data_IF_447973903842
#
_entry.id   IF_447973903842
#
_cell.length_a   1.000
_cell.length_b   1.000
_cell.length_c   1.000
_cell.angle_alpha   90.00
_cell.angle_beta   90.00
_cell.angle_gamma   90.00
#
_symmetry.space_group_name_H-M   'P 1'
#
loop_
_entity.id
_entity.type
_entity.pdbx_description
1 polymer ?
#
# COMPACT_ATOMS: atom_id res chain seq x y z
N UNK A 1 13.75 17.52 6.07
CA UNK A 1 12.09 17.83 5.66
C UNK A 1 11.87 16.38 6.43
N UNK A 2 10.73 16.19 7.23
CA UNK A 2 10.32 14.97 7.98
C UNK A 2 8.72 14.67 6.99
N UNK A 3 9.41 13.80 6.36
CA UNK A 3 7.81 12.63 5.79
C UNK A 3 7.31 11.88 7.13
N UNK A 4 6.56 12.54 7.97
CA UNK A 4 5.24 11.55 8.84
C UNK A 4 5.04 10.62 8.30
N UNK A 5 5.30 9.57 7.80
CA UNK A 5 4.22 8.31 6.95
C UNK A 5 4.18 7.61 8.00
N UNK A 6 2.82 7.16 8.25
CA UNK A 6 2.36 6.05 8.89
C UNK A 6 2.59 4.57 8.33
N UNK A 7 3.11 3.90 8.53
CA UNK A 7 3.14 2.52 7.75
C UNK A 7 2.16 1.46 7.93
N UNK A 8 1.31 1.66 6.86
CA UNK A 8 0.27 0.53 6.73
C UNK A 8 0.96 -1.02 6.07
N UNK A 9 -0.01 -1.94 6.09
CA UNK A 9 0.09 -3.41 5.11
C UNK A 9 -1.26 -3.84 5.08
N UNK A 10 -0.87 -4.31 3.60
CA UNK A 10 -1.80 -5.67 3.30
C UNK A 10 -1.05 -6.48 3.40
N UNK A 11 -2.02 -7.64 3.91
CA UNK A 11 -1.85 -8.60 4.14
C UNK A 11 -2.73 -10.39 3.41
N UNK A 12 -2.09 -10.75 2.49
CA UNK A 12 -2.56 -12.06 2.56
C UNK A 12 -1.99 -13.61 3.39
N UNK A 13 -3.03 -13.98 4.27
CA UNK A 13 -2.55 -15.12 5.01
C UNK A 13 -3.59 -15.99 4.89
N UNK A 14 -3.00 -17.52 4.50
CA UNK A 14 -3.61 -18.81 4.09
C UNK A 14 -3.30 -20.00 4.48
N UNK A 15 -4.24 -20.84 4.93
CA UNK A 15 -3.57 -22.39 5.31
C UNK A 15 -4.25 -23.03 3.65
N UNK A 16 -2.84 -24.21 3.64
CA UNK A 16 -2.92 -25.00 2.42
C UNK A 16 -2.30 -26.57 2.95
N UNK A 17 -3.28 -27.42 2.28
CA UNK A 17 -3.53 -28.87 2.69
C UNK A 17 -2.38 -29.47 1.56
N UNK A 18 -1.76 -30.36 2.61
CA UNK A 18 -1.26 -31.04 1.41
C UNK A 18 -2.07 -32.13 0.77
N UNK A 19 -1.84 -32.29 -0.62
CA UNK A 19 -2.68 -33.23 -1.90
C UNK A 19 -4.09 -32.95 -2.02
N UNK A 20 -4.12 -31.43 -1.86
CA UNK A 20 -5.08 -30.62 -2.25
C UNK A 20 -4.82 -29.24 -2.92
N UNK A 21 -5.88 -28.98 -4.00
CA UNK A 21 -5.67 -28.04 -5.10
C UNK A 21 -6.08 -27.01 -3.43
N UNK A 22 -5.56 -25.63 -4.33
CA UNK A 22 -6.41 -24.00 -3.78
C UNK A 22 -7.13 -23.38 -4.17
N UNK A 23 -8.20 -23.39 -4.56
CA UNK A 23 -9.01 -22.32 -5.34
C UNK A 23 -9.49 -21.10 -4.23
N UNK A 24 -9.87 -21.50 -3.24
CA UNK A 24 -10.01 -20.75 -2.22
C UNK A 24 -8.81 -19.27 -1.93
N UNK A 25 -7.53 -20.07 -1.72
CA UNK A 25 -6.73 -19.94 -1.83
C UNK A 25 -6.15 -18.64 -3.08
N UNK A 26 -6.42 -19.30 -4.03
CA UNK A 26 -6.40 -18.40 -5.02
C UNK A 26 -7.37 -17.44 -5.53
N UNK A 27 -8.59 -17.39 -4.99
CA UNK A 27 -9.26 -16.14 -5.00
C UNK A 27 -8.82 -15.18 -4.47
N UNK A 28 -8.99 -15.41 -2.83
CA UNK A 28 -7.79 -14.55 -1.90
C UNK A 28 -6.49 -14.05 -2.10
N UNK A 29 -5.75 -14.54 -3.20
CA UNK A 29 -4.81 -13.91 -3.81
C UNK A 29 -4.70 -13.33 -4.82
N UNK A 30 -5.67 -13.42 -5.54
CA UNK A 30 -6.18 -12.39 -6.57
C UNK A 30 -7.10 -10.93 -5.57
N UNK A 31 -7.78 -10.81 -4.43
CA UNK A 31 -7.89 -10.23 -4.07
C UNK A 31 -6.70 -9.29 -3.45
N UNK A 32 -5.82 -10.02 -2.97
CA UNK A 32 -4.58 -9.34 -2.45
C UNK A 32 -4.31 -8.69 -3.98
N UNK A 33 -3.98 -8.89 -5.38
CA UNK A 33 -3.44 -8.39 -6.09
C UNK A 33 -4.19 -7.21 -6.36
N UNK A 34 -5.45 -7.62 -6.61
CA UNK A 34 -6.53 -6.38 -6.71
C UNK A 34 -5.82 -5.13 -5.71
N UNK A 35 -5.83 -5.04 -4.59
CA UNK A 35 -5.52 -4.32 -3.51
C UNK A 35 -4.02 -3.95 -3.55
N UNK A 36 -2.90 -4.18 -4.44
CA UNK A 36 -1.71 -4.02 -5.05
C UNK A 36 -1.70 -2.45 -5.37
N UNK A 37 -2.63 -1.57 -5.57
CA UNK A 37 -2.83 -0.29 -6.30
C UNK A 37 -1.34 0.46 -5.98
N UNK A 38 -1.04 1.42 -6.98
CA UNK A 38 0.48 2.26 -7.18
C UNK A 38 0.59 3.13 -6.18
N UNK A 39 1.67 2.80 -5.24
CA UNK A 39 1.54 3.40 -3.74
C UNK A 39 3.32 3.50 -3.79
N UNK A 40 3.32 4.22 -2.65
CA UNK A 40 4.90 3.61 -2.19
C UNK A 40 4.78 2.73 -1.52
N UNK A 41 5.41 1.88 -2.02
CA UNK A 41 5.41 0.18 -0.68
C UNK A 41 7.00 0.44 -0.64
N UNK A 42 7.61 0.10 1.00
CA UNK A 42 8.40 -0.16 1.55
C UNK A 42 9.15 -1.18 1.90
N UNK A 43 8.43 -2.53 2.03
CA UNK A 43 8.49 -4.13 1.92
C UNK A 43 7.77 -4.81 1.73
N UNK A 44 7.97 -5.66 1.29
CA UNK A 44 7.24 -6.79 1.12
C UNK A 44 8.18 -7.79 1.43
N UNK A 45 7.34 -9.28 2.63
CA UNK A 45 7.73 -10.51 3.19
C UNK A 45 6.70 -11.61 2.68
N UNK A 46 7.40 -12.80 2.40
CA UNK A 46 6.80 -13.69 3.12
C UNK A 46 7.25 -14.67 3.76
N UNK A 47 6.61 -15.03 4.85
CA UNK A 47 6.55 -15.69 6.12
C UNK A 47 5.77 -17.49 6.23
N UNK A 48 5.88 -18.04 6.86
CA UNK A 48 4.70 -19.08 7.23
C UNK A 48 5.04 -20.03 8.44
N UNK A 49 4.05 -20.82 8.85
CA UNK A 49 4.62 -22.07 9.75
C UNK A 49 5.28 -22.49 9.57
N UNK A 50 5.95 -22.70 8.71
CA UNK A 50 7.69 -23.62 8.83
C UNK A 50 8.95 -22.37 9.03
N UNK A 51 8.83 -21.52 8.60
CA UNK A 51 9.35 -20.08 8.91
C UNK A 51 9.05 -19.17 9.39
N UNK A 52 8.30 -18.76 10.66
CA UNK A 52 8.09 -17.74 11.17
C UNK A 52 8.49 -16.33 10.92
N UNK A 53 9.63 -16.10 10.55
CA UNK A 53 10.75 -15.17 9.85
C UNK A 53 10.62 -14.74 8.83
N UNK A 54 10.93 -15.73 8.08
CA UNK A 54 10.86 -15.50 6.41
C UNK A 54 11.24 -14.51 6.05
N UNK A 55 11.21 -14.34 4.75
CA UNK A 55 12.46 -13.51 3.99
C UNK A 55 11.83 -12.07 3.40
N UNK A 56 12.42 -11.10 4.00
CA UNK A 56 11.62 -9.67 3.31
C UNK A 56 12.73 -9.32 1.93
N UNK A 57 12.08 -8.23 1.54
CA UNK A 57 12.75 -7.23 0.21
C UNK A 57 12.59 -5.97 1.14
N UNK A 58 13.23 -4.79 1.39
CA UNK A 58 13.09 -3.61 1.37
C UNK A 58 13.74 -2.85 0.86
N UNK A 59 14.25 -3.14 -0.58
CA UNK A 59 14.64 -1.77 -1.65
C UNK A 59 13.72 -1.39 -2.76
N UNK A 60 12.98 -0.35 -2.33
CA UNK A 60 11.94 0.45 -2.84
C UNK A 60 11.15 0.14 -3.99
N UNK A 61 12.49 0.22 -4.89
CA UNK A 61 12.50 -0.20 -6.30
C UNK A 61 11.95 -1.61 -7.11
N UNK A 62 12.44 -2.71 -6.21
CA UNK A 62 12.62 -3.98 -6.21
C UNK A 62 10.69 -4.07 -5.37
N UNK A 63 10.75 -3.26 -4.13
CA UNK A 63 9.19 -3.64 -3.90
C UNK A 63 8.21 -3.53 -4.89
N UNK A 64 8.22 -2.06 -5.29
CA UNK A 64 7.60 -1.18 -6.21
C UNK A 64 7.21 -2.11 -7.44
N UNK A 65 8.28 -2.76 -7.89
CA UNK A 65 8.34 -3.68 -9.09
C UNK A 65 7.60 -4.97 -9.09
N UNK A 66 7.64 -5.23 -7.77
CA UNK A 66 7.08 -6.93 -7.50
C UNK A 66 5.39 -6.27 -7.12
N UNK A 67 4.98 -5.31 -6.34
CA UNK A 67 3.80 -4.54 -6.34
C UNK A 67 2.92 -4.65 -7.01
N UNK A 68 3.56 -4.01 -8.33
CA UNK A 68 3.34 -3.41 -9.66
C UNK A 68 2.78 -4.50 -10.50
N UNK A 69 3.73 -5.93 -10.44
CA UNK A 69 3.67 -6.57 -11.35
C UNK A 69 2.63 -7.49 -11.07
N UNK A 70 2.11 -7.90 -10.12
CA UNK A 70 1.24 -8.71 -9.46
C UNK A 70 -0.20 -8.22 -9.31
N UNK A 71 0.01 -6.69 -9.02
CA UNK A 71 -1.20 -6.13 -9.47
C UNK A 71 -1.51 -5.93 -10.96
N UNK A 72 -1.01 -5.97 -12.06
CA UNK A 72 -1.13 -5.75 -13.35
C UNK A 72 -1.51 -7.24 -13.78
N UNK A 73 -1.49 -8.20 -13.38
CA UNK A 73 -1.37 -9.79 -13.22
C UNK A 73 -0.23 -10.17 -14.53
N UNK A 74 1.12 -9.36 -14.38
CA UNK A 74 1.83 -9.51 -15.82
C UNK A 74 2.20 -10.95 -15.66
N UNK A 75 2.16 -11.43 -16.83
CA UNK A 75 2.68 -13.07 -17.27
C UNK A 75 3.87 -13.08 -17.48
N UNK A 76 4.11 -11.90 -17.83
CA UNK A 76 6.01 -12.47 -18.24
C UNK A 76 6.86 -12.34 -17.22
N UNK A 77 8.23 -13.25 -16.91
CA UNK A 77 8.83 -13.77 -16.10
C UNK A 77 9.66 -12.09 -15.78
N UNK A 78 9.56 -11.64 -14.22
CA UNK A 78 10.34 -10.87 -14.38
C UNK A 78 11.31 -10.96 -12.70
N UNK A 79 12.56 -10.39 -12.47
CA UNK A 79 13.07 -10.82 -11.67
C UNK A 79 13.72 -9.00 -11.00
N UNK A 80 13.77 -9.06 -9.60
CA UNK A 80 14.56 -7.91 -9.08
C UNK A 80 15.56 -9.09 -7.70
N UNK A 81 16.58 -7.84 -7.70
CA UNK A 81 17.72 -8.75 -6.57
C UNK A 81 17.55 -7.76 -5.47
N UNK A 82 17.33 -8.55 -4.15
CA UNK A 82 16.70 -7.31 -2.95
C UNK A 82 17.32 -8.34 -1.62
N UNK A 83 17.84 -7.52 -1.16
CA UNK A 83 18.40 -8.17 0.43
C UNK A 83 18.94 -9.14 0.66
N UNK A 84 19.72 -9.53 -0.41
CA UNK A 84 20.27 -10.93 -0.83
C UNK A 84 19.63 -11.96 -1.61
N UNK A 85 18.68 -11.56 -2.11
CA UNK A 85 17.74 -12.39 -2.61
C UNK A 85 16.93 -12.24 -3.86
N UNK A 86 16.79 -13.62 -4.83
CA UNK A 86 16.32 -12.71 -6.36
C UNK A 86 15.07 -13.48 -6.12
N UNK A 87 14.04 -12.14 -6.18
CA UNK A 87 12.49 -12.03 -5.83
C UNK A 87 12.28 -12.32 -7.53
N UNK A 88 11.37 -13.17 -7.92
CA UNK A 88 10.18 -13.53 -9.09
C UNK A 88 9.20 -13.28 -9.01
N UNK A 89 8.38 -12.52 -10.00
CA UNK A 89 6.81 -12.67 -10.35
C UNK A 89 6.91 -13.13 -12.09
N UNK A 90 5.86 -13.87 -12.29
CA UNK A 90 5.43 -14.62 -13.59
C UNK A 90 4.32 -15.52 -13.68
N UNK A 91 4.32 -15.84 -14.87
CA UNK A 91 3.10 -16.72 -14.84
C UNK A 91 3.19 -18.13 -14.48
N UNK A 92 2.47 -18.89 -13.97
CA UNK A 92 2.48 -21.00 -13.27
C UNK A 92 1.54 -20.83 -13.50
N UNK A 93 0.90 -21.94 -14.23
CA UNK A 93 -0.54 -22.55 -14.43
C UNK A 93 -1.66 -21.26 -15.09
N UNK A 94 -2.82 -20.97 -14.43
CA UNK A 94 -3.77 -20.10 -14.50
C UNK A 94 -3.37 -18.62 -13.68
N UNK A 95 -2.33 -18.86 -12.88
CA UNK A 95 -2.65 -17.50 -12.82
C UNK A 95 -0.65 -16.71 -12.12
N UNK A 96 -0.23 -15.67 -11.47
CA UNK A 96 0.77 -15.52 -11.22
C UNK A 96 2.21 -15.85 -9.72
N UNK A 97 2.40 -16.39 -9.95
CA UNK A 97 3.19 -16.78 -8.86
C UNK A 97 4.19 -15.37 -8.27
N UNK A 98 4.60 -15.88 -7.08
CA UNK A 98 5.94 -14.93 -6.31
C UNK A 98 6.70 -15.81 -6.12
N UNK A 99 7.88 -15.62 -5.68
CA UNK A 99 8.46 -16.70 -5.39
C UNK A 99 10.32 -15.61 -5.61
N UNK A 100 10.96 -16.48 -4.27
CA UNK A 100 12.19 -15.80 -3.56
C UNK A 100 13.41 -16.90 -4.47
N UNK A 101 12.74 -17.71 -5.77
CA UNK A 101 13.90 -18.24 -6.74
C UNK A 101 13.45 -18.09 -8.30
N UNK A 102 13.80 -19.28 -9.07
CA UNK A 102 13.24 -18.72 -10.59
C UNK A 102 11.61 -19.38 -10.23
N UNK A 103 11.00 -18.45 -11.66
CA UNK A 103 9.52 -18.64 -11.43
C UNK A 103 9.11 -19.79 -11.99
N UNK A 104 8.11 -20.50 -11.50
CA UNK A 104 7.30 -21.78 -12.05
C UNK A 104 8.45 -23.17 -11.97
N UNK A 105 9.01 -22.73 -11.02
CA UNK A 105 9.92 -24.17 -10.89
C UNK A 105 9.69 -24.52 -9.27
N UNK A 106 10.01 -25.60 -9.21
CA UNK A 106 10.13 -26.50 -7.86
C UNK A 106 11.53 -26.34 -7.09
N UNK A 107 11.46 -26.20 -5.75
CA UNK A 107 12.44 -25.71 -4.93
C UNK A 107 12.58 -26.44 -3.45
N UNK A 108 13.09 -27.13 -3.01
CA UNK A 108 13.20 -27.39 -1.85
C UNK A 108 14.58 -27.38 -0.88
N UNK A 109 14.22 -26.52 0.38
CA UNK A 109 13.84 -25.82 0.22
C UNK A 109 13.38 -24.45 -0.55
N UNK A 110 12.04 -24.01 -0.64
CA UNK A 110 11.98 -22.61 -1.03
C UNK A 110 11.23 -21.83 -0.65
N UNK A 111 11.12 -20.46 -1.17
CA UNK A 111 10.01 -19.71 -0.97
C UNK A 111 8.66 -19.25 -2.48
N UNK A 112 7.99 -19.68 -2.13
CA UNK A 112 7.15 -19.14 -3.54
C UNK A 112 5.71 -19.93 -2.69
N UNK A 113 4.12 -18.60 -3.43
CA UNK A 113 3.25 -18.67 -3.11
C UNK A 113 2.77 -18.17 -4.56
N UNK A 114 2.02 -19.53 -5.33
CA UNK A 114 1.65 -19.56 -6.47
C UNK A 114 0.13 -20.18 -6.21
N UNK A 115 -1.07 -19.91 -5.46
CA UNK A 115 -2.21 -20.82 -5.15
C UNK A 115 -3.13 -20.97 -6.36
N UNK A 116 -3.05 -20.17 -7.30
CA UNK A 116 -3.67 -20.28 -8.92
C UNK A 116 -2.90 -21.04 -10.16
N UNK A 117 -2.23 -22.01 -9.51
CA UNK A 117 -1.32 -23.35 -10.20
C UNK A 117 -2.28 -24.02 -10.81
N UNK A 118 -3.24 -24.00 -10.17
CA UNK A 118 -4.27 -25.09 -10.57
C UNK A 118 -4.27 -26.48 -10.31
N UNK A 119 -3.10 -26.70 -9.92
CA UNK A 119 -2.85 -28.31 -9.19
C UNK A 119 -2.32 -27.99 -7.63
N UNK A 120 -1.94 -29.54 -7.21
CA UNK A 120 -1.23 -29.71 -5.77
C UNK A 120 -0.08 -29.06 -5.44
N UNK A 121 0.67 -28.28 -6.38
CA UNK A 121 2.14 -27.64 -6.03
C UNK A 121 1.99 -26.31 -5.70
N UNK A 122 0.84 -25.56 -5.25
CA UNK A 122 1.02 -24.20 -4.52
C UNK A 122 1.41 -23.34 -4.02
N UNK A 123 3.15 -24.05 -3.75
CA UNK A 123 4.15 -23.43 -2.96
C UNK A 123 5.00 -24.06 -1.66
N UNK A 124 5.24 -23.39 -1.06
CA UNK A 124 5.56 -23.38 0.35
C UNK A 124 6.72 -22.67 0.34
N UNK A 125 6.74 -22.42 1.89
CA UNK A 125 7.73 -21.24 2.53
C UNK A 125 8.79 -22.11 3.63
N UNK A 126 10.08 -22.01 3.28
CA UNK A 126 11.11 -23.27 4.15
C UNK A 126 10.61 -24.81 3.70
N UNK A 127 10.24 -24.76 2.77
CA UNK A 127 9.66 -26.46 2.50
C UNK A 127 9.69 -26.68 0.94
N UNK A 128 9.53 -28.13 0.63
CA UNK A 128 10.01 -28.32 -0.84
C UNK A 128 7.98 -27.71 -1.14
N UNK A 129 8.71 -27.02 -2.53
CA UNK A 129 7.51 -26.08 -3.16
C UNK A 129 6.83 -26.93 -4.23
N UNK A 130 6.48 -27.66 -4.30
CA UNK A 130 5.56 -29.20 -4.96
C UNK A 130 5.66 -30.37 -3.58
N UNK A 131 4.71 -31.15 -4.10
CA UNK A 131 4.19 -31.89 -2.92
C UNK A 131 4.14 -31.18 -1.53
N UNK A 132 4.18 -30.05 -1.43
CA UNK A 132 4.67 -29.41 -0.16
C UNK A 132 3.85 -30.14 0.76
N UNK A 133 4.29 -29.74 2.37
CA UNK A 133 3.67 -30.04 3.76
C UNK A 133 2.30 -29.25 3.75
N UNK A 134 1.44 -29.75 4.51
CA UNK A 134 0.45 -28.24 4.79
C UNK A 134 1.14 -27.80 5.57
N UNK A 135 0.73 -26.17 5.11
CA UNK A 135 1.60 -24.66 6.13
C UNK A 135 0.53 -23.67 5.91
N UNK A 136 0.68 -22.92 6.77
CA UNK A 136 0.12 -21.45 6.37
C UNK A 136 1.43 -20.98 5.72
N UNK A 137 1.07 -19.84 4.94
CA UNK A 137 1.50 -19.07 3.92
C UNK A 137 1.38 -17.52 4.12
N UNK A 138 2.12 -16.72 4.16
CA UNK A 138 2.02 -15.32 4.66
C UNK A 138 2.61 -14.42 3.37
N UNK A 139 1.83 -13.57 2.83
CA UNK A 139 2.44 -12.51 2.02
C UNK A 139 2.33 -10.97 2.74
N UNK A 140 3.07 -10.28 3.01
CA UNK A 140 2.68 -8.60 3.63
C UNK A 140 3.38 -7.68 2.51
N UNK A 141 2.89 -7.37 2.32
CA UNK A 141 3.44 -5.89 1.89
C UNK A 141 3.02 -4.34 2.93
N UNK A 142 4.11 -3.83 3.37
CA UNK A 142 4.06 -2.40 3.84
C UNK A 142 4.79 -1.18 2.82
N UNK A 143 3.64 -0.39 3.50
CA UNK A 143 3.35 1.07 2.51
C UNK A 143 3.22 1.92 3.32
N UNK A 144 4.13 3.39 2.84
CA UNK A 144 3.59 4.72 3.44
C UNK A 144 1.99 5.19 3.08
N UNK A 145 0.92 5.22 3.67
CA UNK A 145 0.13 6.09 3.61
C UNK A 145 0.55 7.71 3.71
N UNK A 146 0.09 8.26 2.29
CA UNK A 146 0.34 9.69 2.32
C UNK A 146 -1.44 10.64 2.59
N UNK A 147 -1.49 11.18 3.68
CA UNK A 147 -2.87 12.11 3.80
C UNK A 147 -2.46 12.77 2.54
N UNK A 148 -3.62 12.55 1.28
CA UNK A 148 -3.60 13.63 0.49
C UNK A 148 -4.35 14.61 0.87
N UNK A 149 -4.87 16.02 1.11
CA UNK A 149 -5.56 16.82 1.68
C UNK A 149 -5.86 17.82 0.17
N UNK A 150 -7.31 17.39 -0.04
CA UNK A 150 -8.14 18.24 -1.05
C UNK A 150 -8.31 19.33 -0.64
N UNK A 151 -7.71 20.71 -0.68
CA UNK A 151 -8.52 21.67 -0.62
C UNK A 151 -9.10 22.45 -1.47
N UNK A 152 -10.79 22.67 -1.16
CA UNK A 152 -11.89 22.96 -2.40
C UNK A 152 -10.97 24.69 -1.87
N UNK A 153 -10.83 25.42 -3.46
CA UNK A 153 -10.17 26.66 -3.32
C UNK A 153 -11.88 27.38 -3.50
N UNK A 154 -12.35 27.97 -2.56
CA UNK A 154 -13.71 28.80 -2.70
C UNK A 154 -13.42 30.19 -3.09
N UNK A 155 -14.11 30.73 -4.26
CA UNK A 155 -13.82 31.97 -4.76
C UNK A 155 -14.33 32.28 -3.53
N UNK A 156 -13.31 33.58 -3.66
CA UNK A 156 -13.75 34.79 -2.93
C UNK A 156 -14.53 35.59 -3.64
N UNK A 157 -15.66 36.10 -2.67
CA UNK A 157 -16.60 36.91 -2.90
C UNK A 157 -15.44 38.68 -2.87
N UNK A 158 -15.54 39.04 -4.32
CA UNK A 158 -14.74 40.27 -3.95
C UNK A 158 -14.81 40.87 -2.83
N UNK A 159 -14.32 41.48 -1.91
CA UNK A 159 -13.79 42.60 -0.57
C UNK A 159 -14.10 43.75 -1.47
N UNK A 160 -15.04 44.55 -1.34
CA UNK A 160 -15.30 45.60 -2.32
C UNK A 160 -14.53 47.46 -1.77
N UNK A 161 -12.99 46.71 -0.88
CA UNK A 161 -12.53 47.73 -0.04
C UNK A 161 -11.47 47.49 -0.51
N UNK A 162 -10.47 48.76 -0.84
CA UNK A 162 -9.26 48.83 -1.39
C UNK A 162 -8.57 49.09 0.21
N UNK A 163 -7.74 48.37 0.68
CA UNK A 163 -7.00 47.94 1.61
C UNK A 163 -7.08 46.76 2.51
N UNK A 164 -7.38 45.46 1.86
CA UNK A 164 -7.46 44.59 2.78
C UNK A 164 -6.43 43.71 1.72
N UNK A 165 -5.23 43.41 2.52
CA UNK A 165 -4.14 42.47 1.70
C UNK A 165 -3.93 41.39 2.09
N UNK A 166 -4.50 40.72 1.14
CA UNK A 166 -4.38 38.79 1.17
C UNK A 166 -3.27 37.98 1.37
N UNK A 167 -2.95 38.10 2.29
CA UNK A 167 -1.73 36.84 2.46
C UNK A 167 -2.19 35.42 2.11
N UNK A 168 -1.36 35.09 0.61
CA UNK A 168 -1.50 33.68 0.28
C UNK A 168 -1.25 32.81 1.63
N UNK A 169 -2.63 31.80 2.17
CA UNK A 169 -2.09 30.59 2.95
C UNK A 169 -1.13 29.64 2.66
N UNK A 170 0.05 30.00 2.16
CA UNK A 170 1.07 28.48 1.64
C UNK A 170 2.24 28.40 2.99
N UNK A 171 1.24 29.46 4.17
CA UNK A 171 1.99 28.83 5.55
C UNK A 171 1.06 28.65 6.55
N UNK A 172 0.04 27.56 6.41
CA UNK A 172 -0.40 26.98 7.08
C UNK A 172 0.17 25.88 7.90
N UNK A 173 1.53 26.16 8.65
CA UNK A 173 2.18 24.97 9.48
C UNK A 173 1.39 24.28 10.32
N UNK A 174 0.53 22.93 9.78
CA UNK A 174 -0.35 22.23 11.00
C UNK A 174 0.68 21.70 11.98
N UNK A 175 0.18 22.24 13.18
CA UNK A 175 1.28 21.56 14.53
C UNK A 175 0.70 19.98 14.44
N UNK A 176 1.49 18.98 14.29
CA UNK A 176 0.59 17.57 13.98
C UNK A 176 0.57 17.27 15.74
N UNK A 177 -0.87 16.89 15.90
CA UNK A 177 -1.03 16.07 17.46
C UNK A 177 -2.63 15.36 17.49
N UNK A 178 -3.40 15.45 16.16
CA UNK A 178 -4.61 14.82 16.35
C UNK A 178 -4.81 14.05 14.48
N UNK A 179 -4.77 12.76 14.30
CA UNK A 179 -5.23 12.22 13.16
C UNK A 179 -6.70 12.70 12.79
N UNK A 180 -6.67 12.58 12.08
CA UNK A 180 -8.18 12.26 11.21
C UNK A 180 -8.51 11.19 11.19
N UNK A 181 -9.35 10.41 12.37
CA UNK A 181 -9.91 8.51 12.51
C UNK A 181 -10.34 8.55 11.12
N UNK A 182 -10.80 7.47 10.40
CA UNK A 182 -11.54 7.22 9.10
C UNK A 182 -12.88 7.47 9.53
N UNK A 183 -12.87 8.47 8.23
CA UNK A 183 -14.68 8.80 8.07
C UNK A 183 -14.44 10.65 8.93
N UNK A 184 -13.67 11.29 9.65
CA UNK A 184 -13.49 12.21 10.55
C UNK A 184 -13.45 13.39 9.37
N UNK A 185 -14.66 14.20 8.70
CA UNK A 185 -14.27 15.57 8.22
C UNK A 185 -14.03 17.28 9.52
N UNK A 186 -12.30 17.42 9.08
CA UNK A 186 -12.31 18.30 10.40
C UNK A 186 -12.48 19.39 9.70
N UNK A 187 -13.13 20.36 10.16
CA UNK A 187 -13.43 21.98 9.56
C UNK A 187 -12.22 22.76 10.51
N UNK A 188 -11.76 23.46 9.37
CA UNK A 188 -10.02 23.88 9.86
C UNK A 188 -11.09 25.78 9.37
N UNK A 189 -10.91 26.37 10.62
CA UNK A 189 -11.24 27.68 10.40
C UNK A 189 -10.04 28.56 10.22
N UNK A 190 -10.50 29.60 9.07
CA UNK A 190 -9.08 30.62 8.67
C UNK A 190 -9.60 31.70 9.39
N UNK A 191 -8.75 32.04 10.32
CA UNK A 191 -8.86 33.88 10.89
C UNK A 191 -8.36 35.01 9.42
N UNK A 192 -8.90 35.37 9.43
CA UNK A 192 -8.74 36.84 8.62
C UNK A 192 -8.37 38.00 9.79
N UNK A 193 -7.28 38.51 9.66
CA UNK A 193 -7.56 39.71 10.04
C UNK A 193 -7.22 40.88 9.15
N UNK A 194 -8.56 41.79 9.62
CA UNK A 194 -8.93 43.22 8.79
C UNK A 194 -7.77 43.88 9.57
N UNK A 195 -6.99 44.77 8.50
CA UNK A 195 -6.22 45.89 8.91
C UNK A 195 -6.85 47.05 9.68
N UNK A 196 -7.97 47.04 9.65
CA UNK A 196 -8.87 48.26 10.93
C UNK A 196 -9.93 47.01 11.31
N UNK A 197 -9.15 47.55 12.59
CA UNK A 197 -10.25 47.52 13.88
C UNK A 197 -11.83 47.48 13.61
N UNK A 198 -12.23 48.96 13.04
CA UNK A 198 -13.82 49.01 12.77
C UNK A 198 -14.49 47.84 11.69
N UNK A 199 -13.48 47.72 11.10
CA UNK A 199 -13.96 46.82 10.19
C UNK A 199 -14.66 44.78 10.74
N UNK A 200 -13.99 44.85 12.10
CA UNK A 200 -14.45 43.12 12.58
C UNK A 200 -15.94 43.26 12.64
N UNK A 201 -16.07 42.36 11.65
CA UNK A 201 -17.38 41.46 11.34
C UNK A 201 -17.79 41.50 9.77
N UNK A 202 -17.84 42.86 9.17
CA UNK A 202 -17.73 42.33 7.30
C UNK A 202 -16.76 41.31 6.71
N UNK A 203 -15.94 40.91 7.19
CA UNK A 203 -14.87 39.83 6.83
C UNK A 203 -15.50 38.05 7.53
N UNK A 204 -16.66 37.40 6.38
CA UNK A 204 -16.79 36.42 6.65
C UNK A 204 -15.74 35.21 6.04
N UNK A 205 -15.55 34.81 7.24
CA UNK A 205 -14.64 33.35 7.02
C UNK A 205 -15.12 32.19 6.41
N UNK A 206 -14.56 32.09 5.19
CA UNK A 206 -14.90 30.73 4.31
C UNK A 206 -14.62 29.69 5.20
N UNK A 207 -15.44 28.74 5.37
CA UNK A 207 -14.96 27.20 6.10
C UNK A 207 -14.41 26.57 4.57
N UNK A 208 -13.21 25.77 4.81
CA UNK A 208 -12.80 24.62 4.12
C UNK A 208 -13.12 23.35 4.77
N UNK A 209 -13.75 22.29 4.00
CA UNK A 209 -14.25 20.73 4.26
C UNK A 209 -12.86 19.94 3.68
N UNK A 210 -12.17 19.71 4.42
CA UNK A 210 -11.38 18.17 3.85
C UNK A 210 -11.97 16.87 4.18
N UNK A 211 -11.64 16.25 2.83
CA UNK A 211 -12.45 15.06 3.13
C UNK A 211 -11.19 14.07 2.81
N UNK A 212 -11.12 12.82 3.34
CA UNK A 212 -10.36 11.40 2.71
C UNK A 212 -10.81 10.90 1.68
N UNK A 213 -10.06 10.52 0.51
CA UNK A 213 -10.59 9.59 -0.74
C UNK A 213 -9.53 8.35 -0.68
#
# INVERSE_FOLDING_TARGET
MAELGFGETILYSQVFMQGERSPNQCAAWQALQAELMPRRYTRVTIRGSADPVGISCSDPAAVEGIAQALHSGNVNVQYWDCDGHRWGTGSCGIGIELSVFEVCVCASPGFAVRPCIANENWGGVNTPTCDPPSQSMEVEFEYTSECIYKTRRFKQRKCNVSGCSITPAETCRFRPGNACAEGCTRKIRQRSTCADPRERGRCVNKLRNCGCD
#
